data_IF_992914927953
#
_entry.id   IF_992914927953
#
_cell.length_a   1.000
_cell.length_b   1.000
_cell.length_c   1.000
_cell.angle_alpha   90.00
_cell.angle_beta   90.00
_cell.angle_gamma   90.00
#
_symmetry.space_group_name_H-M   'P 1'
#
loop_
_entity.id
_entity.type
_entity.pdbx_description
1 polymer ?
#
# COMPACT_ATOMS: atom_id res chain seq x y z
N UNK A 1 5.61 0.90 29.05
CA UNK A 1 4.87 -0.15 28.35
C UNK A 1 3.70 -1.26 28.63
N UNK A 2 2.53 -0.66 27.94
CA UNK A 2 1.44 -1.25 28.22
C UNK A 2 1.35 -2.52 26.99
N UNK A 3 1.45 -3.84 27.60
CA UNK A 3 1.24 -5.07 27.14
C UNK A 3 -0.18 -5.04 26.36
N UNK A 4 -0.81 -4.64 25.14
CA UNK A 4 -2.30 -4.99 24.83
C UNK A 4 -2.87 -6.46 24.40
N UNK A 5 -3.59 -6.71 25.05
CA UNK A 5 -3.79 -8.30 24.78
C UNK A 5 -3.46 -8.35 23.22
N UNK A 6 -2.85 -10.07 22.76
CA UNK A 6 -2.46 -10.53 22.01
C UNK A 6 -3.46 -10.83 21.13
N UNK A 7 -3.85 -10.24 20.22
CA UNK A 7 -4.71 -10.12 18.83
C UNK A 7 -4.19 -11.41 18.65
N UNK A 8 -5.17 -12.76 18.77
CA UNK A 8 -5.30 -13.87 18.17
C UNK A 8 -5.26 -14.12 16.81
N UNK A 9 -5.85 -12.92 15.90
CA UNK A 9 -6.41 -13.10 14.74
C UNK A 9 -4.85 -13.58 14.22
N UNK A 10 -4.43 -14.29 12.81
CA UNK A 10 -3.55 -14.94 11.70
C UNK A 10 -2.71 -13.55 11.27
N UNK A 11 -1.57 -13.77 11.49
CA UNK A 11 -0.83 -12.10 10.43
C UNK A 11 -1.55 -12.19 8.94
N UNK A 12 -1.56 -10.77 9.09
CA UNK A 12 -1.84 -10.40 7.54
C UNK A 12 -0.84 -11.13 6.13
N UNK A 13 0.26 -11.23 6.83
CA UNK A 13 1.33 -11.52 6.20
C UNK A 13 2.66 -12.20 7.13
N UNK A 14 3.01 -13.74 7.02
CA UNK A 14 4.24 -13.86 7.57
C UNK A 14 5.31 -14.20 6.54
N UNK A 15 6.26 -13.81 7.12
CA UNK A 15 7.71 -14.12 6.15
C UNK A 15 8.61 -14.85 6.89
N UNK A 16 9.24 -16.46 6.59
CA UNK A 16 10.55 -17.49 7.36
C UNK A 16 11.37 -17.35 6.03
N UNK A 17 12.46 -16.67 6.94
CA UNK A 17 14.14 -17.03 6.61
C UNK A 17 13.98 -16.38 4.48
N UNK A 18 13.21 -15.29 4.72
CA UNK A 18 13.49 -15.02 3.16
C UNK A 18 14.18 -14.06 3.10
N UNK A 19 15.37 -14.31 1.58
CA UNK A 19 16.55 -13.79 1.32
C UNK A 19 15.45 -13.70 -0.32
N UNK A 20 16.01 -12.12 -0.60
CA UNK A 20 16.12 -11.53 -2.07
C UNK A 20 17.48 -10.99 -2.79
N UNK A 21 17.68 -11.35 -3.87
CA UNK A 21 19.73 -10.80 -4.24
C UNK A 21 18.76 -10.42 -5.50
N UNK A 22 19.90 -9.18 -6.40
CA UNK A 22 19.46 -8.65 -7.59
C UNK A 22 21.18 -8.45 -7.89
N UNK A 23 21.61 -9.33 -8.67
CA UNK A 23 23.06 -9.31 -9.21
C UNK A 23 23.97 -9.84 -7.61
N UNK A 24 24.79 -9.00 -7.99
CA UNK A 24 25.59 -9.21 -6.67
C UNK A 24 25.33 -8.46 -5.40
N UNK A 25 24.05 -7.93 -5.13
CA UNK A 25 23.71 -6.75 -4.15
C UNK A 25 22.46 -7.96 -3.71
N UNK A 26 22.66 -8.28 -2.05
CA UNK A 26 21.90 -8.68 -1.44
C UNK A 26 20.42 -7.69 -0.71
N UNK A 27 20.01 -7.78 -1.07
CA UNK A 27 18.60 -6.86 -0.78
C UNK A 27 17.90 -7.15 0.71
N UNK A 28 17.63 -8.90 0.69
CA UNK A 28 17.11 -9.47 1.98
C UNK A 28 17.80 -10.59 2.51
N UNK A 29 18.24 -10.38 3.61
CA UNK A 29 18.68 -11.87 4.23
C UNK A 29 18.64 -11.99 4.99
N UNK A 30 17.78 -13.19 4.98
CA UNK A 30 17.00 -14.46 6.21
C UNK A 30 15.86 -13.89 6.59
N UNK A 31 15.62 -12.92 6.56
CA UNK A 31 14.12 -12.51 7.02
C UNK A 31 13.22 -13.26 7.66
N UNK A 32 12.75 -13.02 8.88
CA UNK A 32 11.65 -13.41 9.70
C UNK A 32 10.89 -12.64 10.28
N UNK A 33 9.44 -12.63 10.03
CA UNK A 33 8.55 -11.49 10.27
C UNK A 33 7.07 -11.76 10.59
N UNK A 34 6.34 -11.74 11.38
CA UNK A 34 4.72 -11.67 11.38
C UNK A 34 4.22 -10.34 11.30
N UNK A 35 3.29 -10.17 10.36
CA UNK A 35 2.68 -8.83 9.92
C UNK A 35 1.21 -8.75 10.65
N UNK A 36 1.11 -8.00 11.97
CA UNK A 36 -0.16 -8.17 12.28
C UNK A 36 -1.49 -7.67 11.61
N UNK A 37 -2.47 -8.60 11.55
CA UNK A 37 -3.99 -8.22 10.24
C UNK A 37 -4.14 -6.81 11.07
N UNK A 38 -5.28 -6.02 10.63
CA UNK A 38 -6.22 -4.70 11.13
C UNK A 38 -5.43 -3.48 11.89
N UNK A 39 -3.82 -3.58 11.07
CA UNK A 39 -3.17 -2.60 11.69
C UNK A 39 -2.45 -1.79 10.54
N UNK A 40 -2.01 -0.57 11.12
CA UNK A 40 -1.02 -0.12 10.59
C UNK A 40 0.19 -0.19 10.42
N UNK A 41 0.77 -0.71 10.01
CA UNK A 41 2.25 -1.10 10.24
C UNK A 41 3.76 -0.46 9.51
N UNK A 42 4.51 0.08 9.56
CA UNK A 42 5.54 0.71 9.36
C UNK A 42 6.38 -0.21 9.22
N UNK A 43 7.18 -0.14 8.61
CA UNK A 43 8.53 -0.67 7.69
C UNK A 43 9.60 0.61 7.74
N UNK A 44 10.36 1.45 9.22
CA UNK A 44 10.92 1.82 8.61
C UNK A 44 12.94 1.79 8.40
N UNK A 45 13.17 2.43 7.92
CA UNK A 45 14.91 2.29 8.39
C UNK A 45 15.05 3.39 6.70
N UNK A 46 16.74 3.60 6.73
CA UNK A 46 17.77 4.03 5.61
C UNK A 46 16.73 3.64 4.23
N UNK A 47 17.18 4.25 3.31
CA UNK A 47 17.35 4.12 1.97
C UNK A 47 18.04 2.95 1.80
N UNK A 48 17.54 2.01 0.36
CA UNK A 48 18.12 0.85 0.65
C UNK A 48 18.33 -0.25 0.92
N UNK A 49 17.44 -0.15 2.29
CA UNK A 49 17.64 -1.18 2.95
C UNK A 49 16.66 -2.58 2.84
N UNK A 50 16.03 -2.69 2.15
CA UNK A 50 15.10 -3.79 1.34
C UNK A 50 13.60 -3.23 1.23
N UNK A 51 13.35 -2.60 1.80
CA UNK A 51 11.87 -1.98 2.38
C UNK A 51 11.09 -2.28 1.22
N UNK A 52 10.92 -1.62 -0.16
CA UNK A 52 10.52 -1.93 -0.74
C UNK A 52 10.68 -3.15 -1.81
N UNK A 53 11.76 -4.24 -1.81
CA UNK A 53 11.59 -5.46 -1.95
C UNK A 53 10.93 -6.13 -1.57
N UNK A 54 11.19 -5.68 -0.02
CA UNK A 54 9.80 -6.81 0.68
C UNK A 54 8.50 -6.44 0.74
N UNK A 55 7.89 -5.63 0.18
CA UNK A 55 6.57 -4.45 0.24
C UNK A 55 6.58 -5.58 -1.29
N UNK A 56 7.44 -5.66 -2.19
CA UNK A 56 7.25 -5.90 -3.88
C UNK A 56 6.88 -7.69 -3.10
N UNK A 57 7.43 -8.60 -2.82
CA UNK A 57 7.13 -10.15 -2.15
C UNK A 57 5.86 -10.41 -1.57
N UNK A 58 5.49 -9.23 -0.71
CA UNK A 58 4.65 -9.17 0.36
C UNK A 58 3.36 -9.21 -0.88
N UNK A 59 3.38 -7.95 -1.68
CA UNK A 59 2.42 -7.78 -2.80
C UNK A 59 2.17 -8.73 -4.17
N UNK A 60 3.32 -9.50 -4.21
CA UNK A 60 3.13 -10.66 -4.84
C UNK A 60 3.56 -10.16 -6.67
N UNK A 61 4.04 -9.00 -6.45
CA UNK A 61 4.88 -8.66 -7.75
C UNK A 61 6.40 -9.16 -7.57
N UNK A 62 7.00 -9.75 -6.90
CA UNK A 62 8.21 -10.67 -7.12
C UNK A 62 8.04 -12.08 -6.97
N UNK A 63 9.16 -12.32 -7.61
CA UNK A 63 8.90 -14.20 -7.31
C UNK A 63 9.90 -14.53 -5.86
N UNK A 64 9.64 -14.74 -5.05
CA UNK A 64 10.32 -15.22 -3.97
C UNK A 64 11.57 -16.35 -4.37
N UNK A 65 12.64 -16.02 -4.20
CA UNK A 65 13.87 -16.66 -4.31
C UNK A 65 14.20 -17.45 -2.99
N UNK A 66 13.82 -17.35 -1.91
CA UNK A 66 14.51 -18.00 -0.76
C UNK A 66 13.48 -17.89 0.76
N UNK A 67 13.19 -18.71 1.29
CA UNK A 67 12.20 -18.98 2.73
C UNK A 67 10.77 -19.00 1.96
N UNK A 68 9.72 -18.31 2.80
CA UNK A 68 8.40 -18.98 2.64
C UNK A 68 8.00 -16.98 2.61
N UNK A 69 6.89 -16.95 1.91
CA UNK A 69 6.06 -15.77 2.13
C UNK A 69 4.16 -15.81 2.09
N UNK A 70 4.20 -15.86 3.20
CA UNK A 70 2.28 -16.40 3.23
C UNK A 70 1.73 -15.00 3.38
N UNK A 71 0.52 -14.98 3.10
CA UNK A 71 -0.40 -13.34 2.38
C UNK A 71 -1.41 -14.30 2.81
N UNK A 72 -2.61 -13.46 3.58
CA UNK A 72 -3.96 -13.32 3.42
C UNK A 72 -4.41 -15.03 3.49
N UNK A 73 -3.19 -15.56 4.59
CA UNK A 73 -3.64 -17.18 4.89
C UNK A 73 -2.98 -18.16 3.69
N UNK A 74 -2.46 -17.56 2.82
CA UNK A 74 -1.66 -18.80 2.13
C UNK A 74 -0.36 -18.54 1.53
N UNK A 75 0.64 -19.22 0.71
CA UNK A 75 1.89 -18.98 0.24
C UNK A 75 1.65 -18.39 -0.92
N UNK A 76 2.56 -17.39 -0.89
CA UNK A 76 2.81 -16.50 -2.57
C UNK A 76 3.34 -17.14 -3.48
N UNK A 77 3.38 -18.37 -3.21
CA UNK A 77 4.72 -19.09 -4.42
C UNK A 77 3.14 -19.92 -4.88
N UNK A 78 2.45 -20.53 -4.41
CA UNK A 78 1.35 -21.47 -5.14
C UNK A 78 0.41 -19.83 -5.99
N UNK A 79 0.39 -20.52 -7.55
CA UNK A 79 -0.08 -20.09 -8.26
C UNK A 79 -2.01 -19.34 -8.33
N UNK A 80 -2.54 -20.57 -7.20
CA UNK A 80 -3.67 -20.91 -7.16
C UNK A 80 -3.88 -19.77 -6.24
N UNK A 81 -3.64 -19.47 -5.37
CA UNK A 81 -3.52 -18.88 -4.08
C UNK A 81 -3.20 -17.14 -4.25
N UNK A 82 -1.91 -16.74 -5.22
CA UNK A 82 -1.68 -15.51 -5.77
C UNK A 82 -3.25 -15.22 -6.33
N UNK A 83 -3.47 -16.08 -7.57
CA UNK A 83 -4.70 -15.74 -8.03
C UNK A 83 -5.67 -14.85 -7.31
N UNK A 84 -5.90 -15.55 -6.48
CA UNK A 84 -7.41 -15.38 -5.75
C UNK A 84 -6.84 -13.92 -4.49
N UNK A 85 -5.71 -13.70 -4.45
CA UNK A 85 -5.75 -12.84 -3.31
C UNK A 85 -4.97 -11.54 -3.85
N UNK A 86 -4.27 -11.75 -4.82
CA UNK A 86 -3.41 -10.30 -5.58
C UNK A 86 -5.12 -9.18 -5.78
N UNK A 87 -5.84 -9.35 -6.47
CA UNK A 87 -7.32 -8.71 -6.46
C UNK A 87 -7.31 -7.97 -4.85
N UNK A 88 -7.27 -9.03 -3.76
CA UNK A 88 -7.79 -8.42 -2.35
C UNK A 88 -6.54 -7.49 -2.38
N UNK A 89 -5.59 -6.79 -2.56
CA UNK A 89 -3.69 -6.12 -2.19
C UNK A 89 -3.57 -5.02 -3.68
N UNK A 90 -4.05 -3.73 -2.65
CA UNK A 90 -3.45 -3.10 -3.17
C UNK A 90 -2.09 -2.45 -3.07
N UNK A 91 -1.74 -2.25 -4.27
CA UNK A 91 -0.25 -1.30 -3.80
C UNK A 91 0.01 0.24 -4.50
N UNK A 92 0.49 0.91 -4.12
CA UNK A 92 0.90 2.22 -4.62
C UNK A 92 2.78 2.24 -4.23
N UNK A 93 3.44 1.94 -5.77
CA UNK A 93 4.62 2.27 -5.49
C UNK A 93 5.12 3.33 -5.42
N UNK A 94 6.53 3.43 -4.63
CA UNK A 94 7.54 4.09 -4.27
C UNK A 94 7.18 5.88 -5.70
N UNK A 95 7.47 7.04 -5.37
CA UNK A 95 7.10 7.75 -6.66
C UNK A 95 5.94 8.52 -7.02
N UNK A 96 5.92 9.84 -7.30
CA UNK A 96 4.71 10.64 -7.39
C UNK A 96 3.88 10.21 -8.54
N UNK A 97 2.88 9.71 -8.53
CA UNK A 97 2.09 9.44 -9.65
C UNK A 97 2.28 8.70 -10.67
N UNK A 98 3.72 7.34 -10.21
CA UNK A 98 3.91 6.35 -10.88
C UNK A 98 2.83 5.62 -11.95
N UNK A 99 1.89 5.29 -10.58
CA UNK A 99 0.85 4.72 -10.98
C UNK A 99 -0.54 4.77 -11.72
N UNK A 100 0.08 6.35 -12.12
CA UNK A 100 -1.09 6.92 -12.88
C UNK A 100 -1.16 7.08 -14.25
N UNK A 101 -2.31 7.03 -15.23
CA UNK A 101 -2.09 7.61 -16.85
C UNK A 101 -1.82 9.46 -16.78
N UNK A 102 -1.16 10.44 -17.02
CA UNK A 102 -0.91 11.82 -17.18
C UNK A 102 -1.48 11.90 -17.81
N UNK A 103 -2.59 11.42 -18.98
CA UNK A 103 -2.90 12.26 -20.02
C UNK A 103 -4.29 12.18 -19.90
N UNK A 104 -4.73 10.74 -18.89
CA UNK A 104 -6.05 10.90 -18.63
C UNK A 104 -6.53 11.95 -17.67
N UNK A 105 -7.88 12.00 -17.01
CA UNK A 105 -8.21 12.62 -16.00
C UNK A 105 -8.42 12.28 -15.14
N UNK A 106 -8.17 12.89 -13.67
CA UNK A 106 -8.88 12.23 -12.72
C UNK A 106 -9.54 11.29 -12.19
N UNK A 107 -11.24 11.41 -12.94
CA UNK A 107 -11.85 10.46 -13.09
C UNK A 107 -11.71 9.38 -13.58
N UNK A 108 -11.14 9.19 -15.24
CA UNK A 108 -10.60 8.56 -15.96
C UNK A 108 -9.69 7.27 -15.39
N UNK A 109 -8.89 7.88 -14.82
CA UNK A 109 -7.63 7.10 -14.02
C UNK A 109 -8.44 6.21 -12.29
N UNK A 110 -9.18 6.82 -11.99
CA UNK A 110 -10.09 5.83 -11.00
C UNK A 110 -11.05 4.63 -11.68
N UNK A 111 -11.76 5.65 -13.11
CA UNK A 111 -12.39 4.48 -13.59
C UNK A 111 -11.83 3.17 -14.42
N UNK A 112 -10.66 3.45 -14.68
CA UNK A 112 -9.92 2.77 -15.38
C UNK A 112 -9.47 1.51 -14.63
N UNK A 113 -9.34 1.39 -13.32
CA UNK A 113 -8.90 0.80 -12.47
C UNK A 113 -9.84 0.17 -11.69
N UNK A 114 -11.32 0.63 -11.40
CA UNK A 114 -12.63 0.11 -11.65
C UNK A 114 -13.19 -1.27 -12.58
N UNK A 115 -12.72 -0.43 -13.83
CA UNK A 115 -13.34 -1.43 -14.97
C UNK A 115 -11.91 -3.19 -15.12
N UNK A 116 -10.79 -2.38 -14.88
CA UNK A 116 -9.91 -3.41 -14.15
C UNK A 116 -10.73 -4.62 -13.27
N UNK A 117 -10.82 -4.36 -12.09
CA UNK A 117 -11.36 -5.14 -11.13
C UNK A 117 -13.21 -5.55 -11.48
N UNK A 118 -13.67 -5.48 -12.81
CA UNK A 118 -14.66 -5.84 -12.98
C UNK A 118 -16.02 -5.09 -12.64
N UNK A 119 -16.12 -4.11 -12.05
CA UNK A 119 -17.31 -3.32 -10.94
C UNK A 119 -18.22 -2.52 -12.44
N UNK A 120 -19.13 -2.67 -12.61
CA UNK A 120 -20.15 -2.34 -13.33
C UNK A 120 -20.24 -0.89 -13.31
N UNK A 121 -21.06 -0.05 -14.83
CA UNK A 121 -21.20 1.43 -14.40
C UNK A 121 -21.69 1.59 -12.97
N UNK A 122 -22.68 1.27 -12.44
CA UNK A 122 -23.24 1.85 -11.64
C UNK A 122 -22.66 2.11 -10.20
N UNK A 123 -21.98 0.64 -9.94
CA UNK A 123 -21.15 0.80 -8.97
C UNK A 123 -19.93 1.82 -9.17
N UNK A 124 -19.24 1.87 -10.20
CA UNK A 124 -18.15 2.86 -10.30
C UNK A 124 -18.81 4.29 -10.33
N UNK A 125 -19.27 4.65 -11.08
CA UNK A 125 -19.75 5.87 -11.00
C UNK A 125 -20.06 6.02 -9.26
N UNK A 126 -20.44 5.45 -8.65
CA UNK A 126 -20.57 5.33 -6.95
C UNK A 126 -19.77 5.68 -6.39
N UNK A 127 -18.56 4.39 -6.30
CA UNK A 127 -17.59 4.54 -5.59
C UNK A 127 -16.26 5.36 -5.82
N UNK A 128 -16.23 5.90 -7.59
CA UNK A 128 -15.78 6.95 -7.83
C UNK A 128 -15.92 8.40 -7.05
N UNK A 129 -17.15 8.67 -6.95
CA UNK A 129 -18.00 10.07 -6.32
C UNK A 129 -17.22 10.26 -4.80
N UNK A 130 -17.90 9.05 -4.22
CA UNK A 130 -17.35 8.97 -2.79
C UNK A 130 -15.86 8.90 -2.75
N UNK A 131 -14.89 8.87 -3.59
CA UNK A 131 -13.55 8.57 -3.16
C UNK A 131 -12.98 9.97 -3.63
N UNK A 132 -13.52 10.28 -4.46
CA UNK A 132 -13.03 11.67 -5.00
C UNK A 132 -13.81 12.87 -4.19
N UNK A 133 -14.60 12.58 -3.64
CA UNK A 133 -15.13 13.19 -2.81
C UNK A 133 -14.36 13.81 -1.06
N UNK A 134 -14.11 12.03 -1.00
CA UNK A 134 -13.40 12.04 0.37
C UNK A 134 -11.76 12.46 0.43
N UNK A 135 -11.59 12.74 -0.90
CA UNK A 135 -9.76 12.72 -1.41
C UNK A 135 -10.27 14.64 -1.32
N UNK A 136 -11.20 15.21 -1.34
CA UNK A 136 -11.05 16.22 -1.94
C UNK A 136 -10.88 16.60 -3.30
N UNK A 137 -11.03 15.79 -4.17
CA UNK A 137 -10.25 15.84 -5.80
C UNK A 137 -12.14 16.09 -6.51
N UNK A 138 -12.94 15.87 -6.07
CA UNK A 138 -14.14 16.25 -6.77
C UNK A 138 -14.24 17.36 -7.71
N UNK A 139 -13.73 18.71 -7.21
CA UNK A 139 -13.86 19.74 -8.27
C UNK A 139 -12.67 19.65 -9.31
N UNK A 140 -11.63 18.48 -9.20
CA UNK A 140 -10.85 18.28 -10.45
C UNK A 140 -10.92 17.02 -10.71
N UNK A 141 -12.22 16.51 -10.97
CA UNK A 141 -12.50 15.83 -11.75
C UNK A 141 -12.26 15.68 -13.17
N UNK A 142 -12.08 16.26 -14.29
CA UNK A 142 -12.35 16.30 -15.69
C UNK A 142 -10.58 17.12 -15.59
N UNK A 143 -10.23 17.29 -14.87
CA UNK A 143 -8.59 17.70 -15.26
C UNK A 143 -7.82 16.35 -15.24
N UNK A 144 -6.50 16.45 -16.33
CA UNK A 144 -5.59 15.45 -16.73
C UNK A 144 -4.60 15.41 -15.48
N UNK A 145 -4.12 14.18 -15.23
CA UNK A 145 -3.60 13.78 -13.73
C UNK A 145 -1.91 14.85 -14.02
N UNK A 146 -1.61 14.85 -15.26
CA UNK A 146 -0.27 15.02 -15.42
C UNK A 146 -0.34 16.53 -15.01
N UNK A 147 -1.63 17.46 -15.14
CA UNK A 147 -1.54 19.00 -14.39
C UNK A 147 -2.20 18.97 -12.64
N UNK A 148 -2.00 17.72 -12.22
CA UNK A 148 -1.68 17.73 -10.44
C UNK A 148 -0.82 18.18 -9.66
N UNK A 149 -0.73 18.69 -9.05
CA UNK A 149 -0.30 19.03 -8.18
C UNK A 149 1.05 17.71 -7.36
N UNK A 150 1.71 17.16 -6.82
CA UNK A 150 2.49 16.76 -6.09
C UNK A 150 1.59 15.96 -4.68
N UNK A 151 0.91 16.56 -3.89
CA UNK A 151 -0.17 16.14 -3.08
C UNK A 151 -1.34 15.48 -3.66
N UNK A 152 -1.54 15.98 -4.89
CA UNK A 152 -2.61 15.37 -5.47
C UNK A 152 -2.72 14.25 -6.67
N UNK A 153 -2.01 14.15 -7.29
CA UNK A 153 -1.05 12.77 -7.42
C UNK A 153 -1.16 11.75 -6.57
N UNK A 154 -0.69 12.18 -5.36
CA UNK A 154 -0.68 10.96 -4.22
C UNK A 154 -2.02 10.66 -3.91
N UNK A 155 -3.51 11.58 -3.81
CA UNK A 155 -4.36 11.54 -3.13
C UNK A 155 -4.86 10.52 -4.37
N UNK A 156 -5.00 10.91 -6.06
CA UNK A 156 -5.30 9.96 -6.94
C UNK A 156 -4.84 8.76 -6.74
N UNK A 157 -3.63 8.51 -6.44
CA UNK A 157 -3.31 7.11 -6.34
C UNK A 157 -3.60 6.57 -5.40
N UNK A 158 -3.87 6.80 -4.13
CA UNK A 158 -4.73 6.48 -3.41
C UNK A 158 -5.81 5.65 -3.79
N UNK A 159 -6.28 6.83 -4.78
CA UNK A 159 -8.54 6.68 -4.87
C UNK A 159 -8.39 5.22 -5.85
N UNK A 160 -7.16 5.20 -6.95
CA UNK A 160 -6.89 4.54 -8.13
C UNK A 160 -6.65 2.42 -6.92
N UNK A 161 -5.66 2.70 -5.63
CA UNK A 161 -5.76 2.04 -5.20
C UNK A 161 -6.56 1.46 -4.46
N UNK A 162 -8.07 1.93 -4.30
CA UNK A 162 -8.76 1.68 -3.20
C UNK A 162 -10.59 1.71 -3.50
N UNK A 163 -10.14 0.95 -4.74
CA UNK A 163 -11.38 1.44 -5.49
C UNK A 163 -12.22 0.24 -6.00
N UNK A 164 -11.48 -1.03 -5.44
CA UNK A 164 -11.41 -2.31 -5.18
C UNK A 164 -11.73 -3.13 -3.61
N UNK A 165 -11.71 -1.98 -2.48
CA UNK A 165 -11.84 -2.41 -1.36
C UNK A 165 -10.66 -3.17 -0.72
N UNK A 166 -9.72 -3.18 -0.96
CA UNK A 166 -8.43 -4.08 -0.42
C UNK A 166 -8.71 -4.70 0.73
N UNK A 167 -7.85 -5.88 1.22
CA UNK A 167 -7.83 -6.11 2.42
C UNK A 167 -6.74 -5.81 3.07
N UNK A 168 -5.70 -5.89 2.14
CA UNK A 168 -4.12 -5.30 2.28
C UNK A 168 -4.00 -3.90 1.44
N UNK A 169 -3.39 -2.80 2.42
CA UNK A 169 -3.16 -1.80 1.40
C UNK A 169 -1.73 -1.34 1.50
N UNK A 170 -0.77 -1.52 0.71
CA UNK A 170 0.68 -1.43 0.57
C UNK A 170 1.00 -0.28 0.42
N UNK A 171 2.03 0.91 1.34
CA UNK A 171 2.45 2.50 0.47
C UNK A 171 3.52 2.19 0.92
N UNK A 172 4.43 2.62 -0.33
CA UNK A 172 6.03 2.34 -0.54
C UNK A 172 6.33 4.04 -0.95
N UNK A 173 6.95 4.83 0.06
CA UNK A 173 7.16 6.16 0.46
C UNK A 173 5.92 7.11 0.15
N UNK A 174 5.35 6.71 0.67
CA UNK A 174 3.87 7.49 0.15
C UNK A 174 3.79 9.22 0.33
N UNK A 175 4.78 9.26 1.06
CA UNK A 175 5.19 10.73 1.03
C UNK A 175 6.39 11.53 0.99
N UNK A 176 7.09 10.79 0.12
CA UNK A 176 8.20 10.91 -0.49
C UNK A 176 8.09 12.57 -1.56
N UNK A 177 8.83 13.59 -1.71
CA UNK A 177 8.67 14.52 -2.29
C UNK A 177 7.26 15.39 -2.47
N UNK A 178 6.37 15.12 -1.30
CA UNK A 178 4.98 15.77 -0.89
C UNK A 178 5.59 16.94 0.26
N UNK A 179 4.98 17.88 -0.24
CA UNK A 179 5.03 19.66 1.12
C UNK A 179 4.37 19.20 2.23
N UNK A 180 5.01 19.76 3.53
CA UNK A 180 4.34 19.30 4.72
C UNK A 180 2.85 18.90 4.88
N UNK A 181 2.36 20.18 4.42
CA UNK A 181 0.16 20.33 4.73
C UNK A 181 -0.17 19.15 3.82
N UNK A 182 0.44 19.07 2.40
CA UNK A 182 0.03 17.76 1.79
C UNK A 182 0.06 16.49 1.96
N UNK A 183 1.41 16.31 3.18
CA UNK A 183 1.90 15.22 3.76
C UNK A 183 0.91 14.80 4.92
N UNK A 184 0.57 15.76 5.89
CA UNK A 184 0.00 15.74 7.06
C UNK A 184 -1.70 15.38 7.03
N UNK A 185 -2.50 15.90 5.13
CA UNK A 185 -3.96 15.51 4.86
C UNK A 185 -3.54 14.30 4.32
N UNK A 186 -2.54 13.42 3.88
CA UNK A 186 -2.21 12.47 3.31
C UNK A 186 -2.37 11.70 4.22
N UNK A 187 -2.22 11.49 5.39
CA UNK A 187 -2.40 10.81 6.56
C UNK A 187 -3.30 10.89 7.47
N UNK A 188 -4.07 11.67 7.69
CA UNK A 188 -5.60 12.43 8.00
C UNK A 188 -6.18 11.24 7.16
N UNK A 189 -6.14 11.27 5.82
CA UNK A 189 -7.09 10.61 4.84
C UNK A 189 -6.95 9.43 5.26
N UNK A 190 -5.98 8.59 5.55
CA UNK A 190 -5.41 7.38 5.69
C UNK A 190 -6.27 6.78 7.21
N UNK A 191 -6.23 7.78 8.11
CA UNK A 191 -6.83 7.65 9.04
C UNK A 191 -8.26 7.33 9.22
N UNK A 192 -8.74 8.48 8.17
CA UNK A 192 -10.35 8.80 7.83
C UNK A 192 -10.72 7.15 7.21
N UNK A 193 -9.89 6.42 6.30
CA UNK A 193 -10.00 5.19 5.66
C UNK A 193 -10.16 4.32 6.43
N UNK A 194 -9.28 4.21 7.18
CA UNK A 194 -8.93 2.81 8.31
C UNK A 194 -10.26 3.02 9.14
N UNK A 195 -10.51 3.99 9.54
CA UNK A 195 -12.44 4.16 10.85
C UNK A 195 -13.42 3.98 9.87
N UNK A 196 -13.72 3.81 8.53
CA UNK A 196 -14.40 3.46 7.98
C UNK A 196 -14.34 1.72 7.16
N UNK A 197 -13.15 1.52 7.50
CA UNK A 197 -13.27 0.21 6.92
C UNK A 197 -11.84 -0.84 8.02
N UNK A 198 -11.87 -0.51 9.41
CA UNK A 198 -11.70 -1.37 10.19
C UNK A 198 -10.92 -3.00 9.93
N UNK A 199 -11.28 -3.64 8.87
CA UNK A 199 -11.06 -4.78 8.82
C UNK A 199 -9.60 -4.61 7.62
N UNK A 200 -9.38 -3.71 7.03
CA UNK A 200 -8.26 -3.13 5.95
C UNK A 200 -6.46 -3.35 7.20
N UNK A 201 -5.42 -4.29 6.49
CA UNK A 201 -4.71 -3.55 7.10
C UNK A 201 -3.98 -2.88 6.15
N UNK A 202 -2.74 -2.12 6.78
CA UNK A 202 -2.24 -1.34 6.01
C UNK A 202 -0.66 -1.50 6.60
N UNK A 203 0.52 -1.71 5.23
CA UNK A 203 1.81 -1.86 5.50
C UNK A 203 2.36 -0.77 4.82
N UNK A 204 3.25 -0.14 5.39
CA UNK A 204 3.84 1.63 5.03
C UNK A 204 5.53 1.10 4.83
N UNK A 205 6.28 1.14 3.93
CA UNK A 205 7.60 1.68 4.34
C UNK A 205 7.73 3.08 4.09
N UNK A 206 8.66 3.50 5.26
CA UNK A 206 9.07 4.96 5.08
C UNK A 206 10.23 5.00 5.73
N UNK A 207 11.44 6.29 5.15
CA UNK A 207 12.29 6.66 5.56
C UNK A 207 12.52 7.84 6.38
N UNK A 208 11.29 8.49 6.95
CA UNK A 208 10.75 9.31 7.52
C UNK A 208 10.38 8.86 8.88
N UNK A 209 11.49 8.84 10.07
CA UNK A 209 11.13 8.87 11.51
C UNK A 209 10.13 9.22 12.36
N UNK A 210 9.88 10.67 11.76
CA UNK A 210 8.69 11.14 12.40
C UNK A 210 7.40 10.76 11.54
N UNK A 211 6.99 10.25 10.99
CA UNK A 211 6.00 8.74 11.13
C UNK A 211 5.90 7.83 11.38
N UNK A 212 6.71 7.39 12.16
CA UNK A 212 6.40 6.43 12.93
C UNK A 212 5.64 6.65 14.34
N UNK A 213 5.52 7.65 14.97
CA UNK A 213 4.01 7.75 15.62
C UNK A 213 2.87 7.28 15.59
N UNK A 214 2.94 7.46 14.15
CA UNK A 214 1.37 7.03 13.15
C UNK A 214 1.23 5.81 13.33
N UNK A 215 1.83 4.69 13.41
CA UNK A 215 1.94 3.34 13.08
C UNK A 215 1.55 2.51 14.35
N UNK A 216 0.82 1.60 14.43
CA UNK A 216 0.16 0.59 15.78
C UNK A 216 1.63 -0.24 15.77
N UNK A 217 2.29 -0.75 14.72
CA UNK A 217 3.22 -0.99 14.91
C UNK A 217 4.55 -1.20 14.04
N UNK A 218 5.63 -1.26 14.66
CA UNK A 218 7.07 -0.65 14.02
C UNK A 218 7.94 -2.10 13.95
N UNK A 219 8.40 -1.72 12.57
CA UNK A 219 9.28 -2.73 11.89
C UNK A 219 10.33 -1.84 11.90
N UNK A 220 11.60 -2.18 12.48
CA UNK A 220 12.80 -1.23 11.77
C UNK A 220 13.80 -2.28 11.28
N UNK A 221 14.19 -1.90 10.19
CA UNK A 221 15.02 -2.26 8.94
C UNK A 221 16.27 -1.90 9.14
N UNK A 222 17.63 -2.06 9.29
CA UNK A 222 18.58 -1.69 9.21
C UNK A 222 19.76 -3.34 8.53
N UNK A 223 20.50 -3.02 6.88
CA UNK A 223 21.07 -3.55 6.32
C UNK A 223 20.58 -5.10 5.84
N UNK A 224 19.31 -5.14 5.95
CA UNK A 224 18.69 -6.15 5.42
C UNK A 224 18.37 -7.18 6.49
#
# INVERSE_FOLDING_TARGET
MKLTPQDTSPPVALLEHVGQQFGATIALRDISLAIPARRMVGLIGPDGVGKSSLLSLIAGARTIEQGNVMVLGGDMRDVHHRREVCPKIAWMPQGLGKNLYHTLSVYENVDFFARLFGHDKAERELRINELLQSTGLAPFRDRPAGKLSGGMKQKLGLCCALIHDPQLLILDEPTTGVDPLSRAQFWELIDSIRQRQPAMSVLVATAYMEEAERFDWLVAMNAG
#
